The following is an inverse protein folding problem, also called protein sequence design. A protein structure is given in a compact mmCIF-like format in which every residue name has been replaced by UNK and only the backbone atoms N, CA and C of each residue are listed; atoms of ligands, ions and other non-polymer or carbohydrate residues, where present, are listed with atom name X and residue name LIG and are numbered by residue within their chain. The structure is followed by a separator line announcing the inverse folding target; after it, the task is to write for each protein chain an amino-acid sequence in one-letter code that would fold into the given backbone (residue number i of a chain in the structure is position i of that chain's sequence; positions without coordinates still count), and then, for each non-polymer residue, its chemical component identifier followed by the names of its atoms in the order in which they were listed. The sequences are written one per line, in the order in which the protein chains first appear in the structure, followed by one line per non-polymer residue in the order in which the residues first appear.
data_IF_581775014751
#
_entry.id   IF_581775014751
#
_cell.length_a   1.000
_cell.length_b   1.000
_cell.length_c   1.000
_cell.angle_alpha   90.00
_cell.angle_beta   90.00
_cell.angle_gamma   90.00
#
_symmetry.space_group_name_H-M   'P 1'
#
loop_
_entity.id
_entity.type
_entity.pdbx_description
1 polymer ?
#
# COMPACT_ATOMS: atom_id res chain seq x y z
N UNK A 1 22.80 15.08 -7.93
CA UNK A 1 23.91 14.89 -8.34
C UNK A 1 25.33 15.24 -7.96
N UNK A 2 26.20 14.34 -8.42
CA UNK A 2 27.59 14.36 -7.64
C UNK A 2 28.77 15.04 -8.18
N UNK A 3 28.92 16.28 -7.39
CA UNK A 3 29.49 17.68 -7.90
C UNK A 3 30.94 16.71 -8.23
N UNK A 4 31.61 15.61 -8.48
CA UNK A 4 32.50 15.08 -8.97
C UNK A 4 32.15 15.17 -11.23
N UNK A 5 30.88 15.13 -11.32
CA UNK A 5 30.46 15.82 -12.74
C UNK A 5 30.32 16.43 -13.04
N UNK A 6 30.23 17.84 -12.54
CA UNK A 6 30.46 19.35 -12.98
C UNK A 6 32.20 19.78 -13.16
N UNK A 7 31.51 20.59 -14.20
CA UNK A 7 32.83 21.46 -14.82
C UNK A 7 33.05 22.80 -14.05
N UNK A 8 34.46 23.22 -14.09
CA UNK A 8 35.15 24.08 -13.27
C UNK A 8 34.25 25.33 -13.42
N UNK A 9 33.30 25.58 -14.73
CA UNK A 9 33.15 26.59 -15.30
C UNK A 9 31.27 26.32 -14.80
N UNK A 10 30.75 25.73 -14.51
CA UNK A 10 29.53 25.15 -13.51
C UNK A 10 29.15 25.66 -12.29
N UNK A 11 31.08 25.17 -11.53
CA UNK A 11 31.04 25.52 -10.10
C UNK A 11 31.23 27.00 -9.78
N UNK A 12 31.78 27.52 -10.79
CA UNK A 12 31.93 29.31 -10.42
C UNK A 12 30.85 29.95 -10.85
N UNK A 13 29.86 29.53 -11.87
CA UNK A 13 28.40 29.73 -11.89
C UNK A 13 28.01 29.82 -10.44
N UNK A 14 27.88 28.38 -10.21
CA UNK A 14 26.72 28.16 -8.66
C UNK A 14 27.37 29.00 -7.96
N UNK A 15 28.70 29.37 -7.55
CA UNK A 15 29.58 30.35 -6.72
C UNK A 15 29.25 31.83 -7.04
N UNK A 16 28.76 32.43 -8.12
CA UNK A 16 28.16 33.72 -8.77
C UNK A 16 26.91 33.59 -8.05
N UNK A 17 26.06 32.90 -8.77
CA UNK A 17 24.56 32.04 -8.16
C UNK A 17 24.32 32.34 -6.80
N UNK A 18 25.25 32.29 -5.74
CA UNK A 18 25.07 32.22 -4.51
C UNK A 18 24.67 30.37 -3.69
N UNK A 19 24.96 29.49 -5.01
CA UNK A 19 24.42 28.15 -4.63
C UNK A 19 25.72 27.74 -3.63
N UNK A 20 26.90 28.21 -4.02
CA UNK A 20 28.37 27.32 -3.32
C UNK A 20 29.10 28.46 -2.89
N UNK A 21 29.54 28.35 -1.58
CA UNK A 21 30.88 29.18 -1.70
C UNK A 21 32.33 28.47 -1.35
N UNK A 22 33.12 28.94 -2.16
CA UNK A 22 34.50 28.37 -2.41
C UNK A 22 35.11 28.67 -1.12
N UNK A 23 36.25 28.16 -0.16
CA UNK A 23 37.09 28.18 0.57
C UNK A 23 38.21 27.19 0.50
N UNK A 24 39.24 27.79 0.54
CA UNK A 24 40.61 26.60 0.09
C UNK A 24 40.74 25.68 -0.66
N UNK A 25 40.06 25.83 -1.76
CA UNK A 25 39.83 24.93 -3.03
C UNK A 25 38.72 24.10 -2.60
N UNK A 26 38.16 24.34 -1.73
CA UNK A 26 36.86 23.09 -1.45
C UNK A 26 35.62 24.20 -1.95
N UNK A 27 34.24 23.57 -2.08
CA UNK A 27 33.00 24.12 -2.63
C UNK A 27 32.47 23.64 -1.70
N UNK A 28 31.13 24.34 -0.56
CA UNK A 28 30.44 24.12 -0.02
C UNK A 28 29.19 24.70 -0.06
N UNK A 29 28.41 24.00 0.04
CA UNK A 29 26.39 24.07 -0.40
C UNK A 29 26.23 25.08 0.62
N UNK A 30 25.27 26.70 0.34
CA UNK A 30 24.99 27.18 1.26
C UNK A 30 23.52 26.79 1.64
N UNK A 31 23.25 27.26 2.52
CA UNK A 31 21.91 26.93 2.99
C UNK A 31 20.43 27.16 2.24
N UNK A 32 21.19 28.05 1.10
CA UNK A 32 20.00 28.30 0.47
C UNK A 32 19.85 27.35 -0.69
N UNK A 33 20.91 27.27 -1.22
CA UNK A 33 21.14 25.60 -2.07
C UNK A 33 20.38 24.38 -1.43
N UNK A 34 20.89 24.46 0.22
CA UNK A 34 20.06 22.72 0.72
C UNK A 34 18.85 23.07 0.61
N UNK A 35 18.13 24.01 0.88
CA UNK A 35 17.06 24.30 1.36
C UNK A 35 16.24 24.15 0.17
N UNK A 36 16.69 24.33 -0.97
CA UNK A 36 16.21 24.62 -3.20
C UNK A 36 15.92 22.95 -3.36
N UNK A 37 17.16 22.19 -3.03
CA UNK A 37 17.16 20.80 -3.04
C UNK A 37 16.16 20.09 -2.24
N UNK A 38 15.87 20.28 -0.82
CA UNK A 38 14.97 19.36 -0.50
C UNK A 38 13.56 19.90 -1.03
N UNK A 39 13.24 21.37 -1.38
CA UNK A 39 12.10 21.52 -2.11
C UNK A 39 12.23 20.45 -3.50
N UNK A 40 13.30 20.77 -4.29
CA UNK A 40 12.87 19.72 -5.44
C UNK A 40 12.76 18.55 -4.96
N UNK A 41 13.50 18.25 -4.25
CA UNK A 41 13.03 16.42 -3.60
C UNK A 41 11.66 16.42 -3.41
N UNK A 42 11.18 17.27 -2.53
CA UNK A 42 9.63 17.12 -2.23
C UNK A 42 8.55 17.14 -3.22
N UNK A 43 8.92 18.28 -4.40
CA UNK A 43 8.11 18.40 -5.47
C UNK A 43 8.18 16.81 -6.92
N UNK A 44 9.32 16.54 -6.67
CA UNK A 44 9.35 15.17 -6.95
C UNK A 44 9.09 14.27 -6.88
N UNK A 45 9.24 14.19 -5.90
CA UNK A 45 8.49 12.65 -4.77
C UNK A 45 7.16 13.11 -4.94
N UNK A 46 6.58 14.37 -5.05
CA UNK A 46 4.99 14.42 -4.95
C UNK A 46 4.31 14.27 -6.44
N UNK A 47 4.98 14.77 -7.32
CA UNK A 47 4.89 14.82 -8.71
C UNK A 47 4.70 12.70 -9.07
N UNK A 48 5.86 12.30 -8.40
CA UNK A 48 6.12 10.66 -8.95
C UNK A 48 4.52 10.10 -8.33
N UNK A 49 4.05 10.60 -7.09
CA UNK A 49 3.06 9.59 -6.33
C UNK A 49 1.79 9.30 -7.11
N UNK A 50 1.42 8.52 -7.33
CA UNK A 50 0.34 8.16 -7.99
C UNK A 50 -0.77 8.56 -7.66
N UNK A 51 -1.88 9.28 -8.06
CA UNK A 51 -3.16 9.65 -8.12
C UNK A 51 -4.21 7.97 -7.37
N UNK A 52 -5.06 7.96 -6.56
CA UNK A 52 -6.09 6.96 -5.89
C UNK A 52 -6.37 6.59 -7.47
N UNK A 53 -7.06 7.55 -8.27
CA UNK A 53 -7.66 7.24 -9.68
C UNK A 53 -6.35 6.10 -10.62
N UNK A 54 -5.12 6.71 -10.38
CA UNK A 54 -4.07 6.07 -11.17
C UNK A 54 -3.93 4.91 -10.76
N UNK A 55 -3.94 4.57 -9.44
CA UNK A 55 -3.19 3.34 -8.85
C UNK A 55 -4.69 2.37 -8.62
N UNK A 56 -5.71 3.02 -8.22
CA UNK A 56 -6.99 1.85 -7.91
C UNK A 56 -7.81 1.73 -9.24
N UNK A 57 -7.73 2.84 -10.36
CA UNK A 57 -8.48 2.77 -11.12
C UNK A 57 -9.81 3.76 -11.14
N UNK A 58 -10.69 3.61 -12.35
CA UNK A 58 -12.13 5.08 -12.46
C UNK A 58 -13.49 4.72 -11.40
N UNK A 59 -13.11 3.80 -11.12
CA UNK A 59 -14.27 3.02 -10.29
C UNK A 59 -13.49 2.67 -8.77
N UNK A 60 -12.53 3.01 -8.50
CA UNK A 60 -12.40 2.41 -7.15
C UNK A 60 -13.18 2.58 -6.01
N UNK A 61 -13.93 3.66 -5.72
CA UNK A 61 -14.81 4.12 -4.74
C UNK A 61 -15.79 2.85 -4.82
N UNK A 62 -16.49 2.71 -6.12
CA UNK A 62 -17.28 1.24 -6.18
C UNK A 62 -16.59 0.08 -5.45
N UNK A 63 -15.31 -0.26 -6.06
CA UNK A 63 -14.57 -0.89 -5.43
C UNK A 63 -14.39 -1.53 -4.42
N UNK A 64 -14.24 -0.60 -3.55
CA UNK A 64 -14.22 -0.40 -1.93
C UNK A 64 -15.44 -0.29 -1.26
N UNK A 65 -16.82 -0.33 -1.93
CA UNK A 65 -18.20 -0.62 -1.06
C UNK A 65 -18.50 -1.89 -1.90
N UNK A 66 -18.22 -2.38 -2.48
CA UNK A 66 -18.03 -3.47 -2.70
C UNK A 66 -17.45 -4.50 -1.81
N UNK A 67 -16.12 -4.58 -1.90
CA UNK A 67 -15.47 -5.09 -0.87
C UNK A 67 -16.16 -4.54 0.54
N UNK A 68 -16.11 -3.68 0.76
CA UNK A 68 -16.91 -3.73 2.06
C UNK A 68 -17.69 -4.67 2.27
N UNK A 69 -18.89 -4.45 1.31
CA UNK A 69 -20.38 -5.13 1.81
C UNK A 69 -19.99 -6.95 1.89
N UNK A 70 -18.90 -7.31 1.31
CA UNK A 70 -18.69 -8.16 1.90
C UNK A 70 -18.60 -8.92 3.09
N UNK A 71 -18.00 -8.31 3.83
CA UNK A 71 -17.80 -8.28 5.12
C UNK A 71 -19.39 -8.76 6.24
N UNK A 72 -19.63 -8.78 7.19
CA UNK A 72 -20.51 -9.08 7.62
C UNK A 72 -20.95 -7.80 8.54
N UNK A 73 -22.19 -7.11 8.43
CA UNK A 73 -23.05 -6.02 8.97
C UNK A 73 -22.78 -6.14 10.56
N UNK A 74 -22.07 -6.73 10.81
CA UNK A 74 -21.71 -7.09 12.88
C UNK A 74 -21.12 -6.81 13.07
N UNK A 75 -20.38 -6.47 14.58
CA UNK A 75 -19.48 -6.58 15.34
C UNK A 75 -19.19 -8.29 15.26
N UNK A 76 -17.30 -8.45 15.47
CA UNK A 76 -16.82 -9.43 15.30
C UNK A 76 -16.97 -9.90 16.95
N UNK A 77 -16.45 -11.20 17.26
CA UNK A 77 -16.52 -11.73 18.20
C UNK A 77 -15.46 -11.00 19.44
N UNK A 78 -14.72 -10.58 18.72
CA UNK A 78 -13.68 -9.01 19.02
C UNK A 78 -14.15 -7.90 19.60
N UNK A 79 -15.00 -7.80 19.77
CA UNK A 79 -16.24 -6.75 20.08
C UNK A 79 -15.69 -5.60 19.11
N UNK A 80 -15.16 -5.45 18.07
CA UNK A 80 -14.42 -4.54 16.82
C UNK A 80 -15.80 -4.82 15.67
N UNK A 81 -16.32 -3.77 15.00
CA UNK A 81 -16.81 -3.54 13.78
C UNK A 81 -16.19 -4.48 12.67
N UNK A 82 -16.85 -5.52 12.12
CA UNK A 82 -16.17 -6.03 11.07
C UNK A 82 -16.05 -5.12 9.60
N UNK A 83 -16.91 -4.50 9.81
CA UNK A 83 -16.68 -3.47 8.26
C UNK A 83 -16.16 -2.22 8.71
N UNK A 84 -15.12 -1.54 8.62
CA UNK A 84 -14.79 -0.65 8.62
C UNK A 84 -14.86 0.60 7.56
N UNK A 85 -14.82 2.09 7.92
CA UNK A 85 -15.17 3.27 7.20
C UNK A 85 -14.50 3.24 6.13
N UNK A 86 -15.20 3.38 4.99
CA UNK A 86 -14.66 3.88 3.66
C UNK A 86 -13.18 4.24 3.16
N UNK A 87 -13.14 5.66 4.70
CA UNK A 87 -12.26 6.35 4.29
C UNK A 87 -10.59 5.54 4.71
N UNK A 88 -10.87 4.91 5.90
CA UNK A 88 -9.64 4.13 6.45
C UNK A 88 -9.96 3.13 5.51
N UNK A 89 -10.57 2.24 4.68
CA UNK A 89 -10.63 1.03 3.60
C UNK A 89 -9.54 1.79 2.25
N UNK A 90 -9.99 2.89 1.93
CA UNK A 90 -9.10 3.84 0.73
C UNK A 90 -7.59 4.10 0.95
N UNK A 91 -7.66 4.52 2.15
CA UNK A 91 -6.04 4.55 2.73
C UNK A 91 -5.16 3.21 2.86
N UNK A 92 -5.84 2.20 3.25
CA UNK A 92 -5.35 0.65 3.52
C UNK A 92 -5.00 0.20 1.75
N UNK A 93 -6.31 0.12 1.31
CA UNK A 93 -5.63 0.07 0.24
C UNK A 93 -4.93 0.85 -0.89
N UNK A 94 -4.87 2.16 -0.79
CA UNK A 94 -3.85 2.73 -1.74
C UNK A 94 -2.56 1.84 -1.24
N UNK A 95 -2.06 2.04 -0.19
CA UNK A 95 -0.83 1.26 0.38
C UNK A 95 -0.82 -0.47 -0.21
N UNK A 96 -1.56 -1.08 -0.35
CA UNK A 96 -1.66 -2.27 -0.86
C UNK A 96 -1.50 -2.58 -2.46
N UNK A 97 -2.53 -1.54 -3.36
CA UNK A 97 -1.92 -1.69 -4.64
C UNK A 97 -0.24 -0.56 -4.90
N UNK A 98 -0.08 0.21 -3.86
CA UNK A 98 1.65 0.70 -3.87
C UNK A 98 2.02 -0.23 -3.85
N UNK A 99 1.91 -1.54 -3.45
CA UNK A 99 2.78 -2.48 -2.60
C UNK A 99 2.76 -3.82 -3.80
N UNK A 100 1.47 -4.40 -3.91
CA UNK A 100 1.31 -5.54 -4.94
C UNK A 100 0.57 -4.99 -5.98
N UNK A 101 0.75 -6.21 -7.25
CA UNK A 101 0.50 -6.00 -7.95
C UNK A 101 -0.97 -6.94 -8.49
N UNK A 102 -2.35 -7.02 -7.95
CA UNK A 102 -3.26 -7.98 -7.71
C UNK A 102 -4.49 -6.61 -8.35
N UNK A 103 -5.59 -7.39 -8.77
CA UNK A 103 -6.63 -7.00 -9.45
C UNK A 103 -7.56 -6.49 -8.58
N UNK A 104 -8.88 -5.74 -8.83
CA UNK A 104 -9.97 -5.35 -8.05
C UNK A 104 -11.06 -6.77 -7.92
N UNK A 105 -10.70 -7.68 -9.00
CA UNK A 105 -11.46 -9.05 -9.21
C UNK A 105 -10.73 -9.86 -8.32
N UNK A 106 -9.38 -10.05 -8.52
CA UNK A 106 -8.37 -11.06 -7.37
C UNK A 106 -8.83 -10.76 -5.90
N UNK A 107 -8.89 -9.30 -6.03
CA UNK A 107 -9.13 -9.02 -4.18
C UNK A 107 -10.34 -9.61 -3.79
N UNK A 108 -11.66 -9.11 -4.44
CA UNK A 108 -12.87 -9.34 -4.17
C UNK A 108 -13.07 -11.22 -4.35
N UNK A 109 -12.31 -11.66 -5.13
CA UNK A 109 -12.51 -13.19 -4.56
C UNK A 109 -11.83 -13.87 -3.22
N UNK A 110 -10.54 -13.27 -3.15
CA UNK A 110 -9.52 -13.50 -2.31
C UNK A 110 -10.71 -13.22 -1.05
N UNK A 111 -11.43 -12.17 -0.95
CA UNK A 111 -11.85 -11.48 0.51
C UNK A 111 -13.13 -12.28 0.55
N UNK A 112 -13.89 -13.20 -0.24
CA UNK A 112 -15.28 -13.60 -0.35
C UNK A 112 -14.77 -15.00 0.07
N UNK A 113 -13.61 -15.82 -0.53
CA UNK A 113 -12.61 -17.05 0.20
C UNK A 113 -13.16 -16.74 2.11
N UNK A 114 -11.81 -15.97 2.05
CA UNK A 114 -11.46 -15.25 3.35
C UNK A 114 -12.90 -15.38 4.67
N UNK A 115 -14.00 -14.52 4.28
CA UNK A 115 -15.12 -14.10 4.79
C UNK A 115 -15.78 -15.77 4.90
N UNK A 116 -15.85 -16.58 4.12
CA UNK A 116 -16.65 -18.04 4.11
C UNK A 116 -16.03 -18.93 5.08
N UNK A 117 -14.08 -18.83 4.66
CA UNK A 117 -14.12 -20.13 5.79
C UNK A 117 -14.41 -19.28 7.21
N UNK A 118 -14.22 -18.26 7.52
CA UNK A 118 -14.84 -17.78 8.66
C UNK A 118 -16.55 -17.56 9.28
N UNK A 119 -17.43 -17.85 8.61
CA UNK A 119 -19.26 -18.26 8.51
C UNK A 119 -19.30 -19.14 9.57
N UNK A 120 -18.76 -20.35 9.02
CA UNK A 120 -19.79 -21.64 10.47
C UNK A 120 -19.30 -21.57 11.74
N UNK A 121 -17.75 -20.75 11.82
CA UNK A 121 -17.60 -20.41 13.28
C UNK A 121 -17.71 -19.26 13.82
N UNK A 122 -19.18 -18.84 13.47
CA UNK A 122 -19.82 -17.45 14.09
C UNK A 122 -18.47 -15.89 13.57
N UNK A 123 -17.35 -16.55 12.77
CA UNK A 123 -16.69 -15.28 12.47
C UNK A 123 -15.34 -15.17 13.71
N UNK A 124 -14.78 -16.44 14.14
CA UNK A 124 -14.15 -16.47 15.35
C UNK A 124 -12.97 -16.09 15.07
N UNK A 125 -12.27 -15.07 15.52
CA UNK A 125 -10.92 -15.14 15.11
C UNK A 125 -10.80 -14.22 13.33
N UNK A 126 -11.28 -13.95 13.04
CA UNK A 126 -11.81 -13.28 11.17
C UNK A 126 -11.01 -11.71 12.09
N UNK A 127 -10.08 -11.23 10.81
CA UNK A 127 -9.64 -9.76 11.35
C UNK A 127 -10.97 -9.39 10.37
N UNK A 128 -10.48 -7.67 11.25
CA UNK A 128 -11.72 -6.69 10.53
C UNK A 128 -11.36 -5.89 8.99
N UNK A 129 -12.57 -5.70 7.97
CA UNK A 129 -12.13 -5.36 6.57
C UNK A 129 -10.57 -4.34 6.57
N UNK A 130 -10.18 -3.90 7.32
CA UNK A 130 -8.93 -2.88 6.90
C UNK A 130 -7.88 -3.69 7.50
N UNK A 131 -8.13 -4.28 8.78
CA UNK A 131 -6.73 -5.41 9.54
C UNK A 131 -6.62 -6.48 7.84
N UNK A 132 -7.39 -6.88 7.43
CA UNK A 132 -7.52 -7.96 6.24
C UNK A 132 -6.24 -7.45 5.24
N UNK A 133 -6.97 -6.50 4.97
CA UNK A 133 -5.66 -5.45 3.69
C UNK A 133 -4.79 -5.26 4.50
N UNK A 134 -4.38 -4.63 5.36
CA UNK A 134 -3.26 -3.72 6.04
C UNK A 134 -3.45 -3.82 7.59
N UNK A 135 -2.53 -5.17 7.96
CA UNK A 135 -2.46 -5.12 9.73
C UNK A 135 -0.64 -4.47 9.68
N UNK A 136 -0.04 -3.41 10.79
CA UNK A 136 0.98 -3.02 11.13
C UNK A 136 1.31 -4.08 12.25
N UNK A 137 2.55 -4.79 12.43
CA UNK A 137 2.82 -5.42 13.64
C UNK A 137 4.05 -4.84 14.35
N UNK A 138 4.79 -4.94 15.75
CA UNK A 138 4.73 -4.16 16.81
C UNK A 138 5.67 -3.72 16.56
N UNK A 139 6.80 -4.17 15.55
CA UNK A 139 8.38 -3.04 14.98
C UNK A 139 7.62 -2.12 13.43
N UNK A 140 6.31 -2.01 13.54
CA UNK A 140 5.71 -1.25 12.45
C UNK A 140 5.68 -1.81 11.33
N UNK A 141 6.07 -3.10 10.36
CA UNK A 141 6.08 -3.61 9.71
C UNK A 141 4.74 -3.99 9.15
N UNK A 142 4.48 -3.52 7.87
CA UNK A 142 2.99 -3.87 7.60
C UNK A 142 2.86 -5.30 6.63
N UNK A 143 1.69 -5.91 6.93
CA UNK A 143 1.98 -7.29 6.07
C UNK A 143 0.55 -7.28 5.76
N UNK A 144 -0.22 -7.93 4.40
CA UNK A 144 -1.41 -8.04 4.17
C UNK A 144 -1.95 -9.77 4.10
N UNK A 145 -2.87 -9.85 4.66
CA UNK A 145 -3.70 -11.21 4.68
C UNK A 145 -4.03 -11.10 3.01
N UNK A 146 -4.57 -10.49 3.10
CA UNK A 146 -5.57 -9.79 1.63
C UNK A 146 -4.55 -10.62 0.56
N UNK A 147 -3.18 -9.94 0.72
CA UNK A 147 -2.26 -10.78 -0.43
C UNK A 147 -2.00 -11.86 -0.87
N UNK A 148 -2.12 -12.56 0.51
CA UNK A 148 -1.65 -14.10 0.73
C UNK A 148 -2.86 -14.99 -0.13
N UNK A 149 -4.20 -14.27 0.33
CA UNK A 149 -5.32 -15.00 -0.28
C UNK A 149 -5.10 -14.59 -1.83
N UNK A 150 -4.85 -14.10 -2.51
CA UNK A 150 -4.59 -13.18 -3.63
C UNK A 150 -3.75 -14.11 -4.27
N UNK A 151 -2.81 -14.30 -4.14
CA UNK A 151 -1.23 -15.44 -4.26
C UNK A 151 -2.29 -17.12 -4.53
N UNK A 152 -2.70 -17.41 -3.41
CA UNK A 152 -3.49 -18.71 -3.31
C UNK A 152 -4.72 -18.83 -4.33
N UNK A 153 -4.70 -18.31 -4.88
CA UNK A 153 -6.13 -18.09 -6.01
C UNK A 153 -5.20 -17.84 -7.27
N UNK A 154 -4.22 -17.12 -7.67
CA UNK A 154 -3.34 -17.50 -8.72
C UNK A 154 -2.37 -18.64 -8.74
N UNK A 155 -2.19 -19.12 -7.84
CA UNK A 155 -1.97 -20.36 -7.20
C UNK A 155 -2.89 -21.72 -7.95
N UNK A 156 -4.16 -21.67 -7.85
CA UNK A 156 -5.14 -22.60 -8.65
C UNK A 156 -5.37 -23.04 -6.79
N UNK A 157 -4.84 -22.26 -6.00
CA UNK A 157 -5.29 -23.47 -4.86
C UNK A 157 -7.08 -23.17 -4.28
N UNK A 158 -7.65 -23.55 -4.78
CA UNK A 158 -9.38 -23.53 -4.56
C UNK A 158 -9.60 -24.18 -3.33
N UNK A 159 -10.15 -23.73 -1.97
CA UNK A 159 -10.61 -24.49 -1.27
C UNK A 159 -12.16 -24.73 -1.58
N UNK A 160 -12.54 -25.25 -2.80
CA UNK A 160 -13.41 -26.04 -3.35
C UNK A 160 -12.90 -27.79 -2.88
N UNK A 161 -13.72 -28.42 -2.03
CA UNK A 161 -13.78 -29.79 -1.81
C UNK A 161 -12.54 -30.79 -2.52
N UNK A 162 -12.07 -31.05 -1.79
CA UNK A 162 -11.30 -32.48 -1.40
C UNK A 162 -11.32 -33.10 0.33
N UNK A 163 -12.40 -32.98 0.70
CA UNK A 163 -12.46 -33.30 2.34
C UNK A 163 -13.57 -34.26 2.84
N UNK A 164 -14.66 -33.99 1.14
CA UNK A 164 -15.57 -34.70 1.83
C UNK A 164 -16.24 -36.27 0.38
N UNK A 165 -14.97 -36.54 -0.06
CA UNK A 165 -15.28 -38.06 -0.88
C UNK A 165 -14.40 -39.11 -0.50
N UNK A 166 -13.91 -39.51 0.60
CA UNK A 166 -13.56 -40.50 0.96
C UNK A 166 -14.27 -41.27 2.31
N UNK A 167 -15.64 -41.83 2.60
CA UNK A 167 -16.05 -42.97 3.15
C UNK A 167 -17.19 -42.58 2.91
N UNK A 168 -17.77 -43.90 1.89
CA UNK A 168 -18.47 -44.24 2.18
C UNK A 168 -18.48 -46.00 1.01
N UNK A 169 -17.62 -46.98 1.81
CA UNK A 169 -17.96 -48.10 1.38
C UNK A 169 -17.93 -48.85 2.76
#
# INVERSE_FOLDING_TARGET
ISLKQTTQQDKDTLVEEGYLVKKDNLYTMTPQAKLLIVQLDNYFIKAKKKTDLQLMGKNFVDNINNYREIFPAKKLPSGKPARNNVKALGEAFRWFFETYDHTWEEVHKATRMYVNEYRDADYMYMQTSQYFICKQDKHRVKHSTLADYCDMILEGVSTEDDHFKEKVV
#
